data_IF_812970239462
#
_entry.id   IF_812970239462
#
_cell.length_a   1.000
_cell.length_b   1.000
_cell.length_c   1.000
_cell.angle_alpha   90.00
_cell.angle_beta   90.00
_cell.angle_gamma   90.00
#
_symmetry.space_group_name_H-M   'P 1'
#
loop_
_entity.id
_entity.type
_entity.pdbx_description
1 polymer ?
#
# COMPACT_ATOMS: atom_id res chain seq x y z
N UNK A 1 -13.80 18.89 -6.33
CA UNK A 1 -13.79 17.39 -6.06
C UNK A 1 -12.83 16.76 -6.81
N UNK A 2 -11.73 16.35 -6.27
CA UNK A 2 -10.53 16.13 -6.85
C UNK A 2 -10.43 15.30 -8.44
N UNK A 3 -9.52 16.21 -8.99
CA UNK A 3 -9.30 15.57 -10.41
C UNK A 3 -8.39 14.80 -11.02
N UNK A 4 -8.81 13.72 -11.53
CA UNK A 4 -7.79 12.59 -12.07
C UNK A 4 -7.25 12.61 -13.19
N UNK A 5 -6.54 12.19 -13.84
CA UNK A 5 -5.46 12.50 -14.72
C UNK A 5 -4.81 11.52 -14.87
N UNK A 6 -5.11 10.39 -16.15
CA UNK A 6 -4.25 9.58 -16.65
C UNK A 6 -3.20 9.47 -17.70
N UNK A 7 -1.87 9.37 -17.27
CA UNK A 7 -1.00 9.48 -17.84
C UNK A 7 -0.38 8.28 -18.60
N UNK A 8 -0.77 7.83 -19.75
CA UNK A 8 -0.20 6.25 -20.55
C UNK A 8 1.19 6.96 -21.17
N UNK A 9 2.00 6.52 -20.47
CA UNK A 9 3.43 6.52 -20.83
C UNK A 9 3.90 5.52 -22.10
N UNK A 10 3.56 6.18 -23.45
CA UNK A 10 3.53 5.31 -24.91
C UNK A 10 4.23 6.14 -25.96
N UNK A 11 4.21 5.48 -27.11
CA UNK A 11 5.10 6.10 -28.26
C UNK A 11 4.10 7.38 -28.92
N UNK A 12 2.96 7.74 -27.79
CA UNK A 12 2.07 8.96 -28.72
C UNK A 12 2.83 10.61 -27.77
N UNK A 13 3.95 10.25 -26.85
CA UNK A 13 4.83 11.05 -25.80
C UNK A 13 5.72 11.15 -26.80
N UNK A 14 6.37 12.20 -27.27
CA UNK A 14 7.57 12.21 -28.11
C UNK A 14 8.72 11.55 -27.48
N UNK A 15 8.98 10.44 -28.85
CA UNK A 15 10.21 9.52 -28.29
C UNK A 15 11.33 9.79 -28.40
N UNK A 16 11.89 10.60 -27.24
CA UNK A 16 13.45 10.41 -27.50
C UNK A 16 14.11 9.53 -26.08
N UNK A 17 14.85 8.58 -26.28
CA UNK A 17 15.84 7.82 -25.70
C UNK A 17 16.43 8.74 -24.16
N UNK A 18 16.36 8.91 -23.20
CA UNK A 18 16.69 9.66 -21.90
C UNK A 18 15.73 9.89 -21.37
N UNK A 19 15.57 11.66 -21.31
CA UNK A 19 14.77 12.45 -20.38
C UNK A 19 13.16 12.66 -21.08
N UNK A 20 12.24 12.18 -20.36
CA UNK A 20 10.70 12.94 -20.43
C UNK A 20 10.49 13.92 -19.77
N UNK A 21 9.98 14.84 -20.15
CA UNK A 21 9.52 16.20 -19.28
C UNK A 21 7.63 15.82 -19.59
N UNK A 22 7.09 15.47 -18.49
CA UNK A 22 5.30 15.64 -18.70
C UNK A 22 5.56 16.69 -17.69
N UNK A 23 4.10 17.70 -18.27
CA UNK A 23 3.49 18.57 -17.75
C UNK A 23 1.75 18.57 -17.25
N UNK A 24 1.91 17.92 -16.25
CA UNK A 24 0.42 17.93 -16.18
C UNK A 24 -0.88 18.61 -16.41
N UNK A 25 -0.33 19.80 -16.35
CA UNK A 25 -1.37 20.84 -17.40
C UNK A 25 -1.78 20.53 -18.57
N UNK A 26 -1.15 19.71 -19.20
CA UNK A 26 -1.14 19.36 -20.99
C UNK A 26 -2.34 18.56 -21.10
N UNK A 27 -2.63 17.19 -19.78
CA UNK A 27 -3.08 16.45 -19.83
C UNK A 27 -4.34 16.70 -18.88
N UNK A 28 -4.31 17.49 -18.42
CA UNK A 28 -5.52 18.08 -17.61
C UNK A 28 -7.04 18.37 -18.46
N UNK A 29 -8.55 18.23 -17.96
CA UNK A 29 -9.76 18.22 -18.45
C UNK A 29 -9.97 19.62 -18.23
N UNK A 30 -9.64 19.48 -16.92
CA UNK A 30 -10.60 21.27 -15.92
C UNK A 30 -9.54 21.46 -15.63
N UNK A 31 -9.36 22.97 -15.23
CA UNK A 31 -8.59 23.92 -14.89
C UNK A 31 -7.93 23.13 -13.24
N UNK A 32 -6.80 22.92 -13.10
CA UNK A 32 -5.95 22.73 -11.81
C UNK A 32 -6.34 24.12 -10.60
N UNK A 33 -7.89 23.55 -10.29
CA UNK A 33 -7.86 24.32 -9.49
C UNK A 33 -8.64 23.46 -7.53
N UNK A 34 -8.38 22.45 -8.32
CA UNK A 34 -8.99 21.25 -6.93
C UNK A 34 -7.73 20.30 -6.69
N UNK A 35 -7.35 19.40 -5.65
CA UNK A 35 -6.50 18.55 -5.59
C UNK A 35 -6.45 17.65 -7.07
N UNK A 36 -5.28 17.08 -7.38
CA UNK A 36 -5.11 16.32 -8.52
C UNK A 36 -4.28 15.07 -8.16
N UNK A 37 -5.25 14.14 -8.47
CA UNK A 37 -4.94 12.51 -8.73
C UNK A 37 -4.30 12.14 -10.09
N UNK A 38 -3.05 12.00 -10.33
CA UNK A 38 -2.17 11.57 -11.28
C UNK A 38 -1.70 10.08 -11.43
N UNK A 39 -2.57 9.33 -12.04
CA UNK A 39 -1.60 7.92 -12.61
C UNK A 39 -1.07 8.02 -13.92
N UNK A 40 0.11 7.07 -13.27
CA UNK A 40 1.05 6.66 -14.56
C UNK A 40 1.26 5.08 -14.77
N UNK A 41 0.60 5.37 -16.12
CA UNK A 41 0.74 3.95 -16.40
C UNK A 41 2.08 3.53 -17.82
N UNK A 42 2.43 2.05 -17.73
CA UNK A 42 3.02 1.96 -18.84
C UNK A 42 2.28 1.29 -19.77
N UNK A 43 2.07 2.39 -20.91
CA UNK A 43 1.54 1.89 -22.13
C UNK A 43 2.51 0.84 -23.58
N UNK A 44 3.37 0.71 -23.48
CA UNK A 44 4.13 0.10 -24.23
C UNK A 44 5.78 -0.01 -23.79
N UNK A 45 6.74 -0.43 -24.74
CA UNK A 45 7.74 -1.41 -24.16
C UNK A 45 8.64 0.01 -24.51
N UNK A 46 8.73 1.32 -23.43
CA UNK A 46 9.16 2.35 -23.85
C UNK A 46 11.08 2.26 -22.76
N UNK A 47 11.99 2.55 -23.97
CA UNK A 47 13.15 2.81 -23.32
C UNK A 47 13.57 4.01 -22.41
N UNK A 48 12.97 4.24 -21.30
CA UNK A 48 12.96 5.19 -20.41
C UNK A 48 14.06 5.34 -19.34
N UNK A 49 14.58 6.30 -20.21
CA UNK A 49 16.18 6.49 -18.52
C UNK A 49 15.58 7.46 -17.28
N UNK A 50 14.84 8.24 -17.86
CA UNK A 50 14.17 9.77 -16.87
C UNK A 50 12.84 10.30 -17.24
N UNK A 51 12.07 10.37 -16.43
CA UNK A 51 10.96 10.96 -15.98
C UNK A 51 10.62 12.23 -14.78
N UNK A 52 10.28 13.32 -16.06
CA UNK A 52 10.26 14.92 -15.16
C UNK A 52 8.80 15.29 -14.96
N UNK A 53 8.47 15.42 -13.60
CA UNK A 53 6.97 15.55 -13.59
C UNK A 53 7.07 17.25 -13.87
N UNK A 54 6.30 17.73 -14.25
CA UNK A 54 6.48 19.36 -14.41
C UNK A 54 4.88 19.90 -14.05
N UNK A 55 4.89 21.24 -13.57
CA UNK A 55 3.41 22.54 -13.96
C UNK A 55 1.91 21.47 -13.18
N UNK A 56 1.87 20.51 -12.49
CA UNK A 56 0.73 20.43 -11.42
C UNK A 56 0.21 21.43 -10.93
N UNK A 57 1.06 22.30 -10.60
CA UNK A 57 0.36 23.22 -9.91
C UNK A 57 -0.05 24.79 -10.22
N UNK A 58 -1.35 25.53 -9.87
CA UNK A 58 -2.06 26.53 -10.32
C UNK A 58 -0.71 27.54 -10.78
N UNK A 59 0.10 27.76 -9.23
CA UNK A 59 0.75 29.04 -8.90
C UNK A 59 2.44 28.47 -9.04
N UNK A 60 3.41 29.10 -8.62
CA UNK A 60 5.08 28.25 -8.44
C UNK A 60 5.10 29.34 -6.71
N UNK A 61 3.97 28.97 -5.96
CA UNK A 61 4.07 29.98 -5.07
C UNK A 61 3.60 28.98 -3.75
N UNK A 62 2.63 27.76 -4.54
CA UNK A 62 1.95 26.90 -3.44
C UNK A 62 0.46 27.39 -2.57
N UNK A 63 -0.07 28.68 -3.06
CA UNK A 63 -0.87 29.39 -2.08
C UNK A 63 -2.11 29.20 -2.16
N UNK A 64 -2.68 28.59 -1.63
CA UNK A 64 -4.29 28.29 -1.24
C UNK A 64 -4.08 26.97 -2.47
N UNK A 65 -3.51 26.49 -2.48
CA UNK A 65 -3.36 24.70 -3.61
C UNK A 65 -3.83 24.00 -2.40
N UNK A 66 -4.49 22.56 -2.92
CA UNK A 66 -4.75 21.45 -2.29
C UNK A 66 -4.15 20.02 -2.55
N UNK A 67 -3.47 18.98 -1.90
CA UNK A 67 -2.53 17.75 -1.92
C UNK A 67 -3.02 17.44 -3.24
N UNK A 68 -1.73 17.17 -4.08
CA UNK A 68 -1.81 16.60 -5.05
C UNK A 68 -1.27 15.25 -4.92
N UNK A 69 -1.47 13.55 -5.63
CA UNK A 69 -0.97 12.86 -5.60
C UNK A 69 -0.46 12.35 -7.01
N UNK A 70 0.33 11.67 -6.93
CA UNK A 70 1.51 10.80 -7.67
C UNK A 70 1.42 9.54 -7.92
N UNK A 71 0.49 8.71 -8.48
CA UNK A 71 0.44 7.40 -8.30
C UNK A 71 1.11 6.60 -9.36
N UNK A 72 2.11 5.73 -9.04
CA UNK A 72 3.05 4.55 -9.87
C UNK A 72 2.52 3.25 -9.34
N UNK A 73 2.17 2.33 -10.75
CA UNK A 73 1.97 1.48 -10.65
C UNK A 73 3.20 0.34 -11.20
N UNK A 74 4.17 0.18 -10.59
CA UNK A 74 5.59 -0.17 -10.85
C UNK A 74 5.34 -1.51 -11.83
N UNK A 75 4.27 -2.28 -11.45
CA UNK A 75 4.44 -3.51 -12.03
C UNK A 75 3.70 -3.65 -13.79
N UNK A 76 3.58 -1.85 -14.30
CA UNK A 76 3.43 -1.85 -15.70
C UNK A 76 4.66 -1.97 -16.83
N UNK A 77 5.48 -1.31 -15.70
CA UNK A 77 7.03 -1.00 -16.52
C UNK A 77 7.94 -1.93 -16.09
N UNK A 78 8.68 -1.93 -17.20
CA UNK A 78 9.94 -3.09 -18.05
C UNK A 78 11.29 -2.89 -18.02
N UNK A 79 11.54 -1.30 -17.30
CA UNK A 79 12.69 -0.63 -17.39
C UNK A 79 13.45 -0.08 -16.21
N UNK A 80 15.07 0.06 -16.07
CA UNK A 80 15.07 1.19 -15.27
C UNK A 80 15.12 2.40 -15.63
N UNK A 81 14.81 3.08 -14.38
CA UNK A 81 15.10 4.41 -14.90
C UNK A 81 14.42 5.42 -13.74
N UNK A 82 14.55 6.90 -13.47
CA UNK A 82 14.03 7.79 -12.47
C UNK A 82 13.16 8.50 -13.10
N UNK A 83 12.65 9.08 -11.64
CA UNK A 83 11.64 9.89 -11.53
C UNK A 83 12.23 11.45 -10.85
N UNK A 84 12.15 12.51 -11.91
CA UNK A 84 12.26 13.95 -10.79
C UNK A 84 10.67 14.60 -10.97
N UNK A 85 10.69 15.40 -10.46
CA UNK A 85 9.63 16.64 -10.08
C UNK A 85 9.82 17.98 -9.67
N UNK A 86 9.44 18.91 -10.88
CA UNK A 86 9.78 20.36 -10.93
C UNK A 86 8.32 21.10 -10.09
N UNK A 87 8.78 21.47 -8.26
CA UNK A 87 8.06 22.61 -7.78
C UNK A 87 7.30 21.77 -7.06
N UNK A 88 7.28 21.08 -6.66
CA UNK A 88 6.47 20.08 -5.02
C UNK A 88 6.17 20.62 -4.29
N UNK A 89 5.53 20.77 -3.21
CA UNK A 89 5.23 21.16 -2.10
C UNK A 89 4.91 20.17 -1.30
N UNK A 90 5.40 20.24 -0.01
CA UNK A 90 5.26 19.33 1.38
C UNK A 90 3.90 18.45 1.78
N UNK A 91 3.50 19.26 0.53
CA UNK A 91 1.23 18.45 1.15
C UNK A 91 1.02 17.39 0.15
N UNK A 92 2.11 17.47 -0.92
CA UNK A 92 1.79 16.55 -2.69
C UNK A 92 2.40 15.43 -1.73
N UNK A 93 2.34 14.04 -2.88
CA UNK A 93 2.50 12.83 -2.37
C UNK A 93 2.81 12.01 -3.87
N UNK A 94 3.71 11.10 -3.77
CA UNK A 94 3.88 9.75 -4.41
C UNK A 94 3.36 8.07 -3.60
N UNK A 95 2.91 7.77 -4.30
CA UNK A 95 2.46 6.28 -4.16
C UNK A 95 2.36 5.49 -5.14
N UNK A 96 3.80 5.11 -4.64
CA UNK A 96 3.94 4.13 -5.16
C UNK A 96 3.62 2.26 -4.69
N UNK A 97 3.38 1.06 -5.75
CA UNK A 97 3.28 0.29 -5.78
C UNK A 97 3.80 -0.85 -6.33
N UNK A 98 4.10 -2.17 -5.96
CA UNK A 98 4.71 -3.23 -6.46
C UNK A 98 5.99 -3.39 -6.62
N UNK A 99 6.79 -2.13 -5.75
CA UNK A 99 7.98 -2.40 -5.24
C UNK A 99 8.12 -3.58 -4.77
N UNK A 100 8.90 -4.58 -5.07
CA UNK A 100 9.25 -5.54 -4.25
C UNK A 100 10.40 -5.25 -2.67
N UNK A 101 11.50 -4.76 -3.02
CA UNK A 101 12.50 -3.79 -1.74
C UNK A 101 12.13 -2.33 -2.54
N UNK A 102 12.80 -1.43 -1.67
CA UNK A 102 13.69 -0.04 -1.80
C UNK A 102 14.62 0.39 -0.95
N UNK A 103 15.41 1.05 -1.10
CA UNK A 103 16.25 1.67 0.05
C UNK A 103 16.34 2.69 -0.36
N UNK A 104 16.30 3.78 0.86
CA UNK A 104 16.37 5.48 0.56
C UNK A 104 17.37 6.14 1.20
N UNK A 105 18.44 6.98 0.18
CA UNK A 105 19.68 7.44 0.68
C UNK A 105 19.65 9.55 0.23
N UNK A 106 19.41 9.76 1.56
CA UNK A 106 19.79 11.33 0.95
C UNK A 106 18.23 12.30 0.82
N UNK A 107 17.09 11.28 0.75
CA UNK A 107 15.76 11.88 -0.44
C UNK A 107 15.41 11.03 -1.26
N UNK A 108 16.41 10.30 -2.16
CA UNK A 108 16.11 9.72 -3.10
C UNK A 108 15.91 8.23 -2.64
N UNK A 109 14.81 7.35 -3.59
CA UNK A 109 13.90 6.00 -3.40
C UNK A 109 14.79 5.50 -4.45
N UNK A 110 15.58 4.07 -4.34
CA UNK A 110 15.95 3.80 -4.93
C UNK A 110 14.94 2.42 -4.89
N UNK A 111 14.09 2.17 -5.68
CA UNK A 111 12.80 0.93 -5.84
C UNK A 111 13.07 -0.17 -6.45
N UNK A 112 13.56 -1.62 -6.29
CA UNK A 112 13.29 -2.40 -6.98
C UNK A 112 11.68 -2.96 -7.02
N UNK A 113 11.31 -3.50 -8.05
CA UNK A 113 10.28 -3.87 -9.03
C UNK A 113 10.50 -5.24 -9.68
N UNK A 114 8.90 -6.01 -10.19
CA UNK A 114 8.99 -7.10 -11.20
C UNK A 114 7.97 -6.17 -12.04
N UNK A 115 8.71 -6.09 -13.72
CA UNK A 115 7.82 -5.92 -13.93
C UNK A 115 6.64 -6.63 -15.13
N UNK A 116 5.99 -6.02 -15.91
CA UNK A 116 5.40 -7.12 -16.93
C UNK A 116 5.59 -8.15 -17.32
N UNK A 117 7.19 -8.18 -17.92
CA UNK A 117 8.04 -9.21 -18.52
C UNK A 117 8.36 -10.24 -17.84
N UNK A 118 8.52 -9.46 -16.13
CA UNK A 118 8.34 -11.04 -14.89
C UNK A 118 9.81 -10.82 -14.75
N UNK A 119 10.86 -10.19 -14.69
CA UNK A 119 11.90 -9.53 -15.01
C UNK A 119 11.89 -8.57 -13.58
N UNK A 120 13.30 -8.37 -12.83
CA UNK A 120 13.72 -7.70 -12.00
C UNK A 120 13.87 -5.80 -12.48
N UNK A 121 13.63 -4.85 -12.46
CA UNK A 121 14.20 -3.29 -12.85
C UNK A 121 14.05 -2.70 -11.20
N UNK A 122 14.27 -1.35 -11.51
CA UNK A 122 14.46 -0.64 -10.51
C UNK A 122 14.15 1.28 -10.84
N UNK A 123 13.26 2.09 -10.15
CA UNK A 123 13.12 3.21 -10.14
C UNK A 123 13.78 3.90 -8.63
N UNK A 124 14.62 5.01 -9.42
CA UNK A 124 14.95 5.97 -8.55
C UNK A 124 13.95 6.91 -8.49
N UNK A 125 13.36 7.66 -7.33
CA UNK A 125 12.42 9.08 -7.23
C UNK A 125 13.08 9.74 -6.63
N UNK A 126 13.05 10.43 -6.35
CA UNK A 126 13.35 11.70 -5.59
C UNK A 126 11.95 12.73 -5.94
N UNK A 127 11.63 12.49 -4.38
CA UNK A 127 10.23 13.06 -4.02
C UNK A 127 10.45 14.75 -3.70
N UNK A 128 11.72 15.35 -3.66
CA UNK A 128 11.57 16.50 -3.00
C UNK A 128 10.82 16.99 -1.89
N UNK A 129 10.43 17.88 -1.58
CA UNK A 129 9.39 17.67 -0.42
C UNK A 129 8.48 17.57 -0.36
N UNK A 130 8.06 16.69 -1.70
CA UNK A 130 6.66 15.56 -1.27
C UNK A 130 6.71 13.96 -0.53
N UNK A 131 5.58 14.31 -0.26
CA UNK A 131 5.65 12.63 0.71
C UNK A 131 5.99 11.58 0.01
N UNK A 132 6.16 10.33 0.14
CA UNK A 132 6.69 9.10 -0.80
C UNK A 132 5.88 7.69 -0.06
N UNK A 133 5.20 7.03 -0.31
CA UNK A 133 3.87 5.89 -0.13
C UNK A 133 4.11 4.97 -0.95
N UNK A 134 5.05 4.10 -0.50
CA UNK A 134 5.57 2.67 -0.86
C UNK A 134 4.78 1.60 -0.01
N UNK A 135 3.44 0.96 -1.01
CA UNK A 135 2.83 -0.09 -0.64
C UNK A 135 2.31 -0.04 0.69
N UNK A 136 1.02 0.74 1.05
CA UNK A 136 0.50 0.83 2.29
C UNK A 136 -0.57 -0.05 2.63
N UNK A 137 -0.72 -0.89 3.70
CA UNK A 137 -1.53 -1.58 4.35
C UNK A 137 -2.93 -1.09 4.98
N UNK A 138 -4.10 -1.85 4.54
CA UNK A 138 -5.16 -0.97 5.17
C UNK A 138 -6.64 -1.47 4.88
N UNK A 139 -7.34 -1.15 5.84
CA UNK A 139 -8.96 -1.93 5.99
C UNK A 139 -9.32 -1.13 5.09
N UNK A 140 -10.46 -1.84 4.41
CA UNK A 140 -12.05 -0.84 3.97
C UNK A 140 -12.93 -0.74 5.21
N UNK A 141 -13.93 0.30 4.71
CA UNK A 141 -14.25 1.41 5.42
C UNK A 141 -15.35 0.42 6.53
N UNK A 142 -15.85 -0.08 5.94
CA UNK A 142 -17.30 -1.45 5.95
C UNK A 142 -16.54 -2.75 6.77
N UNK A 143 -15.39 -2.78 6.85
CA UNK A 143 -14.85 -4.17 7.54
C UNK A 143 -15.05 -3.82 8.85
N UNK A 144 -15.37 -5.06 9.18
CA UNK A 144 -15.96 -4.99 10.87
C UNK A 144 -14.62 -5.83 11.43
N UNK A 145 -14.08 -4.83 12.61
CA UNK A 145 -13.00 -5.37 13.68
C UNK A 145 -13.90 -5.42 14.97
N UNK A 146 -13.47 -6.38 15.65
CA UNK A 146 -13.52 -7.19 16.75
C UNK A 146 -13.68 -5.94 18.18
N UNK A 147 -14.61 -5.43 18.87
CA UNK A 147 -13.76 -4.62 19.92
C UNK A 147 -14.51 -5.61 21.29
N UNK A 148 -14.31 -5.06 22.50
CA UNK A 148 -15.22 -6.10 23.28
C UNK A 148 -16.52 -5.91 23.85
N UNK A 149 -17.30 -4.71 22.95
CA UNK A 149 -18.55 -4.24 22.71
C UNK A 149 -19.36 -4.89 21.44
N UNK A 150 -18.37 -5.60 20.82
CA UNK A 150 -18.86 -6.00 19.61
C UNK A 150 -18.25 -6.03 18.19
N UNK A 151 -18.91 -6.38 17.13
CA UNK A 151 -17.89 -5.91 16.24
C UNK A 151 -18.29 -4.42 15.58
N UNK A 152 -17.84 -3.83 15.21
CA UNK A 152 -17.73 -2.17 14.87
C UNK A 152 -16.63 -1.75 13.69
N UNK A 153 -17.72 -1.31 12.48
CA UNK A 153 -17.19 -1.41 11.26
C UNK A 153 -15.77 -0.21 11.68
N UNK A 154 -14.39 -0.60 10.60
CA UNK A 154 -13.01 0.46 10.45
C UNK A 154 -13.94 1.81 10.56
N UNK A 155 -14.43 2.41 9.74
CA UNK A 155 -14.57 3.48 9.40
C UNK A 155 -15.31 4.39 10.41
N UNK A 156 -15.70 3.51 11.26
CA UNK A 156 -16.44 4.14 12.76
C UNK A 156 -15.89 4.47 14.22
N UNK A 157 -14.40 3.33 14.12
CA UNK A 157 -13.36 3.48 14.65
C UNK A 157 -12.44 4.94 14.93
N UNK A 158 -12.34 5.15 16.04
CA UNK A 158 -11.21 6.40 16.97
C UNK A 158 -10.26 5.83 18.00
N UNK A 159 -9.62 7.09 17.76
CA UNK A 159 -8.58 7.25 18.80
C UNK A 159 -8.88 6.80 20.16
N UNK A 160 -8.60 6.00 21.21
CA UNK A 160 -9.25 5.83 22.40
C UNK A 160 -10.28 4.68 22.48
N UNK A 161 -11.27 4.42 21.09
CA UNK A 161 -11.29 2.56 20.70
C UNK A 161 -10.87 1.82 21.34
N UNK A 162 -11.29 0.46 22.01
CA UNK A 162 -10.32 -0.61 22.43
C UNK A 162 -10.78 -1.81 21.71
N UNK A 163 -9.83 -2.10 20.84
CA UNK A 163 -10.11 -3.28 19.95
C UNK A 163 -9.44 -4.61 20.23
N UNK A 164 -10.08 -5.76 20.04
CA UNK A 164 -9.36 -7.39 20.43
C UNK A 164 -8.18 -7.69 19.40
N UNK A 165 -7.37 -7.51 20.14
CA UNK A 165 -6.42 -7.89 20.05
C UNK A 165 -5.67 -9.67 20.28
N UNK A 166 -4.51 -10.33 19.13
CA UNK A 166 -4.64 -11.44 19.42
C UNK A 166 -3.95 -11.97 20.74
N UNK A 167 -2.55 -11.13 21.23
CA UNK A 167 -2.05 -11.31 22.24
C UNK A 167 -2.00 -10.70 23.71
N UNK A 168 -2.51 -9.35 23.38
CA UNK A 168 -2.63 -8.27 24.61
C UNK A 168 -3.76 -8.04 24.68
N UNK A 169 -4.91 -9.02 24.79
CA UNK A 169 -6.77 -8.21 25.20
C UNK A 169 -6.75 -7.53 24.13
N UNK A 170 -7.96 -6.82 24.64
CA UNK A 170 -8.18 -5.70 24.08
C UNK A 170 -6.91 -3.89 24.04
N UNK A 171 -6.90 -3.88 23.07
CA UNK A 171 -6.06 -2.70 23.10
C UNK A 171 -6.41 -1.44 23.00
N UNK A 172 -6.05 -0.18 23.12
CA UNK A 172 -6.47 0.74 22.98
C UNK A 172 -6.18 1.77 21.82
N UNK A 173 -6.76 2.10 20.43
CA UNK A 173 -6.07 2.38 19.25
C UNK A 173 -5.56 3.86 19.52
N UNK A 174 -4.04 3.96 19.07
CA UNK A 174 -3.79 4.91 19.77
C UNK A 174 -3.34 6.50 18.35
N UNK A 175 -3.54 5.48 17.34
CA UNK A 175 -3.78 6.70 15.87
C UNK A 175 -4.30 6.11 15.08
N UNK A 176 -5.18 6.66 14.18
CA UNK A 176 -6.13 6.53 12.70
C UNK A 176 -6.07 7.06 11.92
N UNK A 177 -5.87 6.58 10.52
CA UNK A 177 -6.04 7.22 9.27
C UNK A 177 -6.77 6.68 8.31
N UNK A 178 -7.29 7.62 8.19
CA UNK A 178 -8.37 7.43 6.69
C UNK A 178 -8.02 8.08 5.34
N UNK A 179 -7.58 7.65 4.05
CA UNK A 179 -7.34 7.65 2.95
C UNK A 179 -8.21 7.17 2.01
N UNK A 180 -8.71 8.47 1.14
CA UNK A 180 -9.14 7.94 0.09
C UNK A 180 -8.71 7.79 -1.44
N UNK A 181 -8.90 6.26 -1.75
CA UNK A 181 -7.81 6.35 -3.68
C UNK A 181 -8.79 6.10 -4.59
N UNK A 182 -8.98 6.65 -5.09
CA UNK A 182 -9.71 6.79 -6.20
C UNK A 182 -8.90 5.25 -7.90
N UNK A 183 -9.86 5.00 -8.45
CA UNK A 183 -9.00 3.80 -9.63
C UNK A 183 -9.23 4.08 -10.64
N UNK A 184 -8.30 4.21 -11.71
CA UNK A 184 -8.50 4.27 -12.93
C UNK A 184 -9.20 2.75 -14.03
N UNK A 185 -9.87 3.16 -14.99
CA UNK A 185 -10.59 1.60 -15.76
C UNK A 185 -9.31 1.09 -16.02
N UNK A 186 -9.14 -0.34 -15.31
CA UNK A 186 -8.43 -1.33 -15.78
C UNK A 186 -7.05 -1.33 -14.94
N UNK A 187 -6.62 -0.83 -14.27
CA UNK A 187 -5.93 -0.92 -13.22
C UNK A 187 -6.76 -2.13 -11.94
N UNK A 188 -5.77 -2.91 -11.74
CA UNK A 188 -6.17 -4.43 -10.92
C UNK A 188 -5.44 -4.28 -9.96
N UNK A 189 -4.13 -3.42 -9.76
CA UNK A 189 -2.96 -3.83 -8.93
C UNK A 189 -3.17 -3.09 -6.99
N UNK A 190 -3.82 -2.07 -6.97
CA UNK A 190 -4.09 -0.89 -6.17
C UNK A 190 -5.67 -1.31 -5.88
N UNK A 191 -6.34 -2.41 -6.34
CA UNK A 191 -7.75 -2.55 -6.22
C UNK A 191 -7.58 -3.41 -4.85
N UNK A 192 -8.59 -3.46 -4.00
CA UNK A 192 -8.43 -4.28 -2.92
C UNK A 192 -8.83 -5.71 -3.53
N UNK A 193 -7.93 -6.47 -2.29
CA UNK A 193 -8.19 -7.89 -2.71
C UNK A 193 -9.04 -8.29 -2.00
N UNK A 194 -10.13 -9.21 -2.37
CA UNK A 194 -11.43 -10.06 -1.68
C UNK A 194 -10.80 -11.34 -1.23
N UNK A 195 -11.02 -11.46 -0.01
CA UNK A 195 -10.93 -12.55 0.76
C UNK A 195 -12.21 -13.34 0.70
N UNK A 196 -13.07 -14.26 0.58
CA UNK A 196 -14.50 -14.36 0.23
C UNK A 196 -14.66 -15.03 1.64
N UNK A 197 -15.68 -14.80 2.00
CA UNK A 197 -16.52 -15.57 3.25
C UNK A 197 -15.63 -17.22 3.21
N UNK A 198 -15.09 -17.70 3.95
CA UNK A 198 -14.51 -18.97 4.55
C UNK A 198 -13.77 -19.44 3.54
N UNK A 199 -12.75 -18.64 2.43
CA UNK A 199 -11.75 -18.49 1.90
C UNK A 199 -10.64 -18.84 2.58
N UNK A 200 -10.42 -18.69 4.15
CA UNK A 200 -9.10 -19.15 5.36
C UNK A 200 -9.48 -20.05 6.29
N UNK A 201 -10.57 -20.64 5.62
CA UNK A 201 -10.99 -21.90 6.21
C UNK A 201 -12.41 -21.53 7.14
N UNK A 202 -12.77 -22.69 7.87
CA UNK A 202 -14.53 -22.96 8.59
C UNK A 202 -14.42 -21.39 9.40
N UNK A 203 -15.40 -20.81 8.74
CA UNK A 203 -16.25 -19.16 9.53
C UNK A 203 -15.00 -17.98 9.18
N UNK A 204 -13.93 -18.52 8.66
CA UNK A 204 -12.71 -17.54 8.21
C UNK A 204 -12.40 -17.03 6.86
N UNK A 205 -12.78 -16.03 6.01
CA UNK A 205 -13.78 -14.58 7.32
C UNK A 205 -14.76 -14.89 6.98
N UNK A 206 -15.41 -14.19 8.47
CA UNK A 206 -16.73 -14.63 8.63
C UNK A 206 -18.18 -13.54 7.65
N UNK A 207 -17.50 -12.90 6.89
CA UNK A 207 -18.01 -11.76 5.86
C UNK A 207 -16.96 -11.95 4.82
N UNK A 208 -17.73 -11.80 3.57
CA UNK A 208 -16.33 -11.11 2.50
C UNK A 208 -15.59 -9.98 2.87
N UNK A 209 -14.22 -10.09 3.20
CA UNK A 209 -13.04 -9.01 3.43
C UNK A 209 -12.36 -8.80 2.72
N UNK A 210 -12.25 -7.05 2.64
CA UNK A 210 -11.65 -6.50 1.37
C UNK A 210 -10.10 -5.97 2.49
N UNK A 211 -9.23 -6.13 1.61
CA UNK A 211 -8.19 -5.46 2.05
C UNK A 211 -7.15 -5.05 1.22
N UNK A 212 -6.36 -3.43 1.71
CA UNK A 212 -5.19 -3.39 0.31
C UNK A 212 -4.22 -4.21 0.01
N UNK A 213 -3.97 -4.72 -0.81
CA UNK A 213 -2.64 -6.12 -1.28
C UNK A 213 -1.47 -6.26 -0.49
N UNK A 214 -0.82 -4.89 0.01
CA UNK A 214 -0.12 -5.23 1.05
C UNK A 214 -0.46 -5.35 2.52
N UNK A 215 -1.53 -5.42 2.88
CA UNK A 215 -2.00 -5.46 4.30
C UNK A 215 -1.91 -7.35 4.43
N UNK A 216 -0.97 -7.42 5.52
CA UNK A 216 -0.91 -8.91 5.89
C UNK A 216 -2.07 -9.57 6.82
N UNK A 217 -1.94 -10.93 6.35
CA UNK A 217 -2.89 -11.61 6.99
C UNK A 217 -2.11 -12.69 8.04
N UNK A 218 -2.75 -13.02 8.66
CA UNK A 218 -1.74 -14.03 9.79
C UNK A 218 -2.00 -15.44 9.44
N UNK A 219 -1.21 -16.10 8.74
CA UNK A 219 -1.32 -17.73 8.51
C UNK A 219 -0.25 -18.61 10.02
N UNK A 220 -1.34 -19.69 10.05
CA UNK A 220 -0.48 -20.44 10.88
C UNK A 220 -0.32 -22.14 9.90
N UNK A 221 -0.03 -23.02 10.86
CA UNK A 221 -0.20 -24.41 10.30
C UNK A 221 1.15 -25.31 10.21
N UNK A 222 1.04 -26.42 10.15
CA UNK A 222 2.09 -27.48 10.01
C UNK A 222 3.21 -27.19 8.51
N UNK A 223 2.80 -26.63 7.49
CA UNK A 223 3.08 -26.01 6.32
C UNK A 223 4.11 -24.89 6.81
N UNK A 224 3.41 -23.74 7.52
CA UNK A 224 4.06 -22.29 7.77
C UNK A 224 5.41 -23.15 9.00
N UNK A 225 5.03 -24.10 9.94
CA UNK A 225 6.40 -24.60 10.91
C UNK A 225 6.97 -25.20 10.07
N UNK A 226 7.23 -25.86 9.13
CA UNK A 226 8.33 -26.98 8.39
C UNK A 226 8.94 -25.87 7.32
N UNK A 227 8.35 -24.56 6.43
CA UNK A 227 8.79 -24.28 5.53
C UNK A 227 9.64 -23.01 6.14
N UNK A 228 9.05 -22.39 7.32
CA UNK A 228 8.79 -20.90 7.77
C UNK A 228 10.33 -20.86 9.24
N UNK A 229 10.04 -22.15 9.84
CA UNK A 229 10.62 -22.49 11.24
C UNK A 229 9.92 -21.44 12.14
N UNK A 230 8.64 -21.28 11.91
CA UNK A 230 7.84 -20.19 13.02
C UNK A 230 6.61 -20.91 12.76
N UNK A 231 5.95 -20.52 13.95
CA UNK A 231 4.84 -21.29 14.53
C UNK A 231 3.59 -20.41 13.44
N UNK A 232 3.65 -18.96 13.23
CA UNK A 232 2.57 -18.25 12.86
C UNK A 232 3.60 -16.85 11.72
N UNK A 233 3.32 -16.39 10.79
CA UNK A 233 3.89 -15.35 9.77
C UNK A 233 2.43 -14.69 9.21
N UNK A 234 3.43 -13.31 9.17
CA UNK A 234 2.12 -12.24 8.19
C UNK A 234 2.51 -12.36 6.90
N UNK A 235 1.48 -12.52 5.89
CA UNK A 235 1.56 -12.86 4.95
C UNK A 235 1.13 -11.35 4.08
N UNK A 236 1.01 -10.86 2.90
CA UNK A 236 0.50 -9.94 2.33
C UNK A 236 -0.57 -10.40 1.61
N UNK A 237 -1.55 -9.93 1.61
CA UNK A 237 -2.87 -10.37 0.59
C UNK A 237 -3.10 -10.75 -0.42
N UNK A 238 -2.24 -9.87 -1.22
CA UNK A 238 -1.67 -10.04 -2.63
C UNK A 238 -1.17 -12.16 -3.06
N UNK A 239 -0.48 -12.08 -1.95
CA UNK A 239 0.32 -13.35 -2.20
C UNK A 239 -0.74 -14.84 -2.11
N UNK A 240 -2.09 -14.24 -1.70
CA UNK A 240 -3.03 -15.16 -1.48
C UNK A 240 -3.82 -15.49 -2.56
N UNK A 241 -3.88 -14.42 -3.99
CA UNK A 241 -4.62 -14.59 -4.92
C UNK A 241 -4.87 -15.83 -5.57
N UNK A 242 -3.79 -17.22 -5.55
CA UNK A 242 -3.73 -18.17 -5.91
C UNK A 242 -4.23 -19.32 -5.30
N UNK A 243 -4.67 -18.88 -3.88
CA UNK A 243 -6.01 -19.32 -3.24
C UNK A 243 -7.14 -19.44 -3.52
N UNK A 244 -8.57 -20.47 -3.73
CA UNK A 244 -9.85 -20.33 -3.49
C UNK A 244 -10.20 -19.69 -2.74
N UNK A 245 -10.88 -18.36 -4.00
CA UNK A 245 -12.08 -17.44 -3.10
C UNK A 245 -11.01 -16.07 -3.01
N UNK A 246 -10.13 -15.94 -3.12
CA UNK A 246 -9.69 -14.75 -2.62
C UNK A 246 -9.02 -14.17 -4.27
N UNK A 247 -9.16 -13.17 -4.26
CA UNK A 247 -9.02 -12.55 -5.97
C UNK A 247 -9.07 -10.69 -5.49
N UNK A 248 -8.20 -10.51 -6.62
CA UNK A 248 -8.34 -8.77 -7.21
C UNK A 248 -9.96 -8.25 -7.37
N UNK A 249 -10.17 -6.97 -7.00
CA UNK A 249 -11.87 -7.01 -7.15
C UNK A 249 -11.60 -5.52 -8.22
N UNK A 250 -12.26 -5.66 -9.66
CA UNK A 250 -11.92 -5.02 -11.00
C UNK A 250 -12.68 -3.93 -11.20
N UNK A 251 -13.74 -3.91 -10.38
CA UNK A 251 -14.98 -3.44 -10.46
C UNK A 251 -15.23 -2.04 -9.69
N UNK A 252 -14.14 -1.71 -8.73
CA UNK A 252 -13.96 -1.07 -7.47
C UNK A 252 -13.23 0.08 -8.72
N UNK A 253 -14.18 1.74 -8.57
CA UNK A 253 -13.60 2.64 -8.87
C UNK A 253 -13.11 3.79 -8.10
N UNK A 254 -13.15 3.46 -6.55
CA UNK A 254 -12.50 4.28 -5.38
C UNK A 254 -12.76 3.24 -4.02
N UNK A 255 -11.67 3.60 -3.62
CA UNK A 255 -11.89 2.62 -2.21
C UNK A 255 -11.34 3.71 -0.46
N UNK A 256 -11.90 4.03 0.42
CA UNK A 256 -11.54 4.11 1.07
C UNK A 256 -10.98 3.46 2.32
N UNK A 257 -9.51 4.07 2.45
CA UNK A 257 -8.57 2.76 3.30
C UNK A 257 -8.85 3.36 4.42
N UNK A 258 -8.60 2.87 5.54
CA UNK A 258 -9.08 2.61 7.43
C UNK A 258 -7.24 2.20 7.54
N UNK A 259 -6.15 2.80 8.58
CA UNK A 259 -5.07 2.13 9.12
C UNK A 259 -5.47 2.45 10.31
N UNK A 260 -5.01 1.69 11.23
CA UNK A 260 -4.99 1.84 13.38
C UNK A 260 -4.10 1.51 13.37
N UNK A 261 -3.60 2.13 14.74
CA UNK A 261 -2.10 1.55 15.00
C UNK A 261 -1.88 1.72 16.67
N UNK A 262 -1.66 0.86 17.02
CA UNK A 262 -1.33 0.60 19.26
C UNK A 262 -0.47 0.91 19.20
N UNK A 263 -0.08 1.06 20.44
CA UNK A 263 1.63 1.46 21.15
C UNK A 263 2.14 0.34 20.53
N UNK A 264 2.05 -0.81 20.75
CA UNK A 264 3.04 -1.50 20.06
C UNK A 264 2.43 -2.45 19.08
N UNK A 265 3.00 -3.06 17.92
CA UNK A 265 2.54 -3.93 16.73
C UNK A 265 1.43 -4.44 17.28
N UNK A 266 0.23 -4.97 16.48
CA UNK A 266 -0.61 -5.82 17.01
C UNK A 266 -1.17 -6.29 15.66
N UNK A 267 -1.71 -7.86 16.25
CA UNK A 267 -2.75 -8.83 15.59
C UNK A 267 -4.28 -8.30 16.00
N UNK A 268 -4.88 -7.93 15.01
CA UNK A 268 -6.76 -8.07 15.21
C UNK A 268 -7.22 -8.23 14.41
N UNK A 269 -8.49 -8.60 14.65
CA UNK A 269 -9.72 -9.56 14.11
C UNK A 269 -10.52 -8.43 13.40
N UNK A 270 -10.18 -8.78 11.79
CA UNK A 270 -10.99 -8.37 10.81
C UNK A 270 -12.03 -9.19 10.17
N UNK A 271 -13.36 -9.01 10.46
CA UNK A 271 -14.28 -10.51 9.72
C UNK A 271 -14.03 -11.51 10.30
N UNK A 272 -13.18 -11.46 11.33
CA UNK A 272 -12.87 -13.16 12.18
C UNK A 272 -11.57 -13.19 11.58
N UNK A 273 -10.63 -12.49 10.91
CA UNK A 273 -9.44 -12.93 10.76
C UNK A 273 -8.67 -11.93 11.31
N UNK A 274 -7.42 -13.11 11.54
CA UNK A 274 -6.19 -12.33 11.96
C UNK A 274 -5.46 -11.68 10.78
N UNK A 275 -5.27 -10.29 11.71
CA UNK A 275 -4.83 -9.42 10.32
C UNK A 275 -3.51 -8.54 10.96
N UNK A 276 -2.70 -7.65 10.69
CA UNK A 276 -1.76 -6.77 11.12
C UNK A 276 -2.03 -5.55 11.10
N UNK A 277 -2.40 -4.89 12.37
CA UNK A 277 -2.05 -3.57 12.87
C UNK A 277 -1.10 -2.00 11.98
N UNK A 278 -1.23 -1.61 11.85
CA UNK A 278 -0.36 -0.46 10.70
C UNK A 278 0.96 -0.91 11.88
N UNK A 279 2.07 -1.30 11.24
CA UNK A 279 3.42 -1.78 11.93
C UNK A 279 4.43 -0.21 11.62
N UNK A 280 4.70 0.55 11.76
CA UNK A 280 5.45 1.83 11.91
C UNK A 280 7.14 0.98 11.40
N UNK A 281 7.28 1.87 10.17
CA UNK A 281 9.04 1.68 9.60
C UNK A 281 9.89 2.87 9.50
N UNK A 282 10.94 3.17 9.72
CA UNK A 282 11.43 4.41 9.20
C UNK A 282 10.63 5.60 8.01
N UNK A 283 10.40 4.35 6.78
CA UNK A 283 9.05 5.01 5.55
C UNK A 283 8.12 5.03 6.26
N UNK A 284 7.40 4.82 7.14
CA UNK A 284 5.89 4.89 7.59
C UNK A 284 5.57 6.67 7.80
N UNK A 285 7.30 7.19 7.79
CA UNK A 285 6.86 8.94 7.97
C UNK A 285 6.40 9.49 6.39
N UNK A 286 6.54 8.53 5.33
CA UNK A 286 6.52 8.94 4.53
C UNK A 286 4.76 9.26 3.87
N UNK A 287 4.05 8.29 4.47
CA UNK A 287 2.40 7.95 4.34
C UNK A 287 1.68 8.72 5.27
N UNK A 288 2.19 9.80 5.71
CA UNK A 288 1.51 10.68 6.83
C UNK A 288 1.94 11.90 6.24
N UNK A 289 0.78 12.57 6.46
CA UNK A 289 0.49 14.25 6.28
C UNK A 289 1.90 14.90 7.07
N UNK A 290 2.47 16.14 7.18
CA UNK A 290 3.39 16.54 8.25
C UNK A 290 2.70 16.53 9.60
N UNK A 291 1.23 17.14 9.67
CA UNK A 291 0.68 17.00 10.41
C UNK A 291 0.27 15.72 11.28
N UNK A 292 -0.07 14.43 10.61
CA UNK A 292 -0.03 13.34 11.29
C UNK A 292 1.25 12.39 11.75
N UNK A 293 2.35 13.14 10.77
CA UNK A 293 3.76 12.91 11.18
C UNK A 293 4.56 13.82 12.73
N UNK A 294 3.87 14.90 12.80
CA UNK A 294 4.60 15.27 13.78
C UNK A 294 3.08 14.76 15.11
N UNK A 295 2.28 14.69 14.67
CA UNK A 295 1.29 14.16 15.98
C UNK A 295 1.66 12.50 16.43
N UNK A 296 2.24 11.72 15.31
CA UNK A 296 2.43 10.25 15.73
C UNK A 296 3.91 10.69 16.31
N UNK A 297 5.05 11.57 16.27
CA UNK A 297 6.49 11.75 16.75
C UNK A 297 6.16 12.28 18.00
N UNK A 298 5.37 13.12 18.10
CA UNK A 298 4.76 13.54 19.68
C UNK A 298 4.10 12.38 20.47
N UNK A 299 3.25 11.68 19.91
CA UNK A 299 3.01 10.34 20.89
C UNK A 299 3.56 9.60 20.75
N UNK A 300 4.19 9.31 19.71
CA UNK A 300 5.37 8.23 19.44
C UNK A 300 6.87 8.45 18.92
N UNK A 301 7.72 8.48 20.01
CA UNK A 301 9.05 8.95 19.84
C UNK A 301 9.41 7.34 19.15
N UNK A 302 10.50 8.19 17.85
CA UNK A 302 11.36 7.52 17.58
C UNK A 302 10.35 6.48 16.18
N UNK A 303 9.21 6.60 16.65
CA UNK A 303 8.01 5.47 15.37
C UNK A 303 8.51 6.47 13.61
N UNK A 304 9.23 7.01 13.64
CA UNK A 304 9.50 7.00 12.31
C UNK A 304 11.15 7.37 11.90
N UNK A 305 11.97 7.11 12.82
CA UNK A 305 13.65 6.71 13.21
C UNK A 305 13.58 5.48 12.28
N UNK A 306 14.96 5.65 11.69
CA UNK A 306 15.43 4.20 11.85
C UNK A 306 15.57 3.27 12.59
N UNK A 307 15.36 3.42 13.83
CA UNK A 307 14.99 2.41 15.09
C UNK A 307 13.83 1.68 15.21
N UNK A 308 12.98 2.31 14.43
CA UNK A 308 11.55 2.42 14.24
C UNK A 308 11.02 0.72 14.46
N UNK A 309 12.06 -0.31 14.06
CA UNK A 309 12.08 -1.40 13.66
C UNK A 309 12.40 -2.38 15.04
N UNK A 310 13.68 -1.62 15.54
CA UNK A 310 13.64 -1.71 17.27
C UNK A 310 12.86 -1.41 17.88
N UNK A 311 12.60 -0.52 17.75
CA UNK A 311 10.93 0.29 19.24
C UNK A 311 10.14 -0.15 18.81
N UNK A 312 9.77 -0.53 17.61
CA UNK A 312 8.09 -1.09 17.49
C UNK A 312 7.95 -2.13 16.32
N UNK A 313 8.96 -3.48 17.08
CA UNK A 313 9.34 -4.53 16.22
C UNK A 313 7.65 -5.49 15.72
N UNK A 314 7.87 -6.04 14.74
CA UNK A 314 6.81 -6.71 14.53
C UNK A 314 6.44 -7.91 15.20
N UNK A 315 5.17 -8.40 15.85
CA UNK A 315 5.09 -9.45 16.92
C UNK A 315 4.95 -10.87 16.15
N UNK A 316 5.14 -10.48 14.51
CA UNK A 316 5.49 -11.93 14.15
C UNK A 316 6.19 -11.73 12.84
N UNK A 317 7.06 -12.99 12.52
CA UNK A 317 7.78 -12.76 11.32
C UNK A 317 7.18 -12.45 10.12
N UNK A 318 7.45 -11.30 9.18
CA UNK A 318 6.97 -11.25 8.29
C UNK A 318 7.63 -12.04 6.67
N UNK A 319 6.39 -12.46 5.84
CA UNK A 319 7.27 -13.32 4.60
C UNK A 319 7.23 -11.97 3.63
N UNK A 320 8.41 -11.99 2.32
CA UNK A 320 7.96 -11.26 1.04
C UNK A 320 6.34 -11.89 0.47
N UNK A 321 5.83 -11.42 -0.52
CA UNK A 321 5.13 -11.65 -1.23
C UNK A 321 5.38 -13.32 -2.60
N UNK A 322 6.43 -12.85 -2.44
CA UNK A 322 7.21 -13.92 -3.16
C UNK A 322 7.58 -15.06 -2.34
N UNK A 323 7.85 -15.29 -1.14
CA UNK A 323 7.93 -16.32 0.01
C UNK A 323 6.56 -16.61 0.55
N UNK A 324 5.20 -15.84 0.20
CA UNK A 324 4.42 -16.44 0.72
C UNK A 324 3.79 -16.82 -0.52
N UNK A 325 4.14 -16.58 -1.62
CA UNK A 325 3.28 -17.35 -2.68
C UNK A 325 3.79 -18.50 -2.84
N UNK A 326 5.76 -18.91 -2.74
CA UNK A 326 5.84 -20.18 -2.60
C UNK A 326 5.43 -21.34 -0.83
N UNK A 327 4.71 -20.46 -0.65
CA UNK A 327 3.98 -21.25 0.82
C UNK A 327 3.05 -21.76 0.41
N UNK A 328 2.58 -20.78 -0.36
CA UNK A 328 0.87 -20.87 -1.02
C UNK A 328 0.56 -22.17 -1.86
N UNK A 329 1.61 -22.48 -2.83
CA UNK A 329 1.42 -23.57 -3.48
C UNK A 329 1.75 -24.59 -2.96
N UNK A 330 2.73 -24.80 -1.86
CA UNK A 330 2.98 -25.81 -0.57
C UNK A 330 1.79 -26.48 0.07
N UNK A 331 0.50 -25.55 0.06
CA UNK A 331 -0.56 -26.20 0.90
C UNK A 331 -1.61 -26.45 0.07
N UNK A 332 -1.61 -26.53 -1.05
CA UNK A 332 -2.75 -26.65 -2.17
C UNK A 332 -2.30 -28.28 -2.40
N UNK A 333 -0.79 -29.02 -2.60
CA UNK A 333 -0.07 -29.93 -2.42
C UNK A 333 -0.70 -30.65 -1.38
N UNK A 334 -0.60 -30.63 -0.18
CA UNK A 334 -0.80 -31.44 0.57
C UNK A 334 -2.47 -31.77 1.30
N UNK A 335 -3.08 -30.57 0.93
CA UNK A 335 -4.53 -30.48 0.73
C UNK A 335 -5.21 -31.85 -0.14
N UNK A 336 -4.39 -32.30 -1.03
CA UNK A 336 -4.97 -33.24 -2.27
C UNK A 336 -4.02 -34.68 -1.36
N UNK A 337 -3.26 -34.72 -0.69
CA UNK A 337 -2.45 -35.88 -0.12
C UNK A 337 -3.35 -36.72 1.18
N UNK A 338 -4.79 -36.05 1.89
CA UNK A 338 -5.35 -36.32 3.06
C UNK A 338 -6.82 -36.78 2.42
N UNK A 339 -7.46 -37.49 1.75
CA UNK A 339 -8.08 -37.98 1.82
C UNK A 339 -7.80 -40.11 1.09
N UNK A 340 -8.09 -40.45 2.56
CA UNK A 340 -8.13 -41.92 2.34
C UNK A 340 -8.84 -42.49 3.90
#
# INVERSE_FOLDING_TARGET
>A
MPEIINITIDDSIPDKKGKQEIKIKEYATTPLEDSQFVHFFDGDDWDIDEIVIKDFHKDKKGKGEEPDEFHFDLSGFDDDFTVDIDGEFDFDCFIIQNATSFEEDGGVYTIEYIGSDGESHTVEIDPGDACMVINPPCLTPATLVSTPSGMKRAQDLKVGDLVETLDSGPQPICWIQKRRLVFSVGEVNFKPILIQKGALGPRKPLNDLYLSPQHRVLLDGPVVRRKCGASEVLVPAKALTDWKGIRNTPGKTSVEYVTVMFKTHQIIFAEGVEVESYLPRPYAAQFLTKKATAELEEMFPEVLSEKAADVYPAVRPILTTQQAQLLAKAEDHMSLSNSE
#
